data_IF_892730247441
#
_entry.id   IF_892730247441
#
_cell.length_a   1.000
_cell.length_b   1.000
_cell.length_c   1.000
_cell.angle_alpha   90.00
_cell.angle_beta   90.00
_cell.angle_gamma   90.00
#
_symmetry.space_group_name_H-M   'P 1'
#
loop_
_entity.id
_entity.type
_entity.pdbx_description
1 polymer ?
#
# COMPACT_ATOMS: atom_id res chain seq x y z
N UNK A 1 30.93 20.39 -2.35
CA UNK A 1 30.35 19.52 -1.73
C UNK A 1 28.98 20.21 -3.06
N UNK A 2 28.72 19.63 -4.26
CA UNK A 2 27.73 19.72 -5.03
C UNK A 2 26.69 18.87 -4.53
N UNK A 3 25.57 19.49 -4.28
CA UNK A 3 23.96 18.98 -4.23
C UNK A 3 24.03 18.17 -5.30
N UNK A 4 23.59 16.97 -6.00
CA UNK A 4 22.80 16.95 -7.03
C UNK A 4 21.12 16.37 -6.14
N UNK A 5 20.15 17.06 -6.77
CA UNK A 5 19.12 17.21 -6.30
C UNK A 5 18.16 15.86 -6.65
N UNK A 6 17.88 14.65 -6.58
CA UNK A 6 17.24 13.54 -7.07
C UNK A 6 16.08 13.12 -7.63
N UNK A 7 15.36 14.73 -7.60
CA UNK A 7 13.85 14.47 -7.46
C UNK A 7 13.49 14.60 -9.39
N UNK A 8 14.58 15.11 -10.06
CA UNK A 8 14.64 15.05 -11.61
C UNK A 8 14.50 13.17 -12.19
N UNK A 9 15.00 12.26 -11.81
CA UNK A 9 14.71 11.08 -11.74
C UNK A 9 13.68 10.19 -11.76
N UNK A 10 12.76 10.76 -10.46
CA UNK A 10 11.44 10.12 -9.91
C UNK A 10 10.24 10.75 -11.09
N UNK A 11 10.05 11.69 -11.67
CA UNK A 11 9.44 12.40 -12.35
C UNK A 11 9.45 11.44 -13.92
N UNK A 12 10.24 11.44 -14.36
CA UNK A 12 10.94 10.48 -15.28
C UNK A 12 10.31 8.95 -15.41
N UNK A 13 10.53 8.23 -14.30
CA UNK A 13 9.79 6.82 -14.10
C UNK A 13 8.36 6.61 -14.43
N UNK A 14 7.54 7.64 -13.80
CA UNK A 14 6.04 7.74 -13.98
C UNK A 14 5.77 7.86 -15.05
N UNK A 15 6.36 9.15 -15.99
CA UNK A 15 5.85 9.97 -16.94
C UNK A 15 5.67 8.92 -18.04
N UNK A 16 6.33 7.38 -18.16
CA UNK A 16 6.34 6.56 -19.15
C UNK A 16 5.31 5.19 -19.07
N UNK A 17 4.52 5.26 -18.60
CA UNK A 17 3.22 4.43 -18.66
C UNK A 17 2.77 4.46 -19.86
N UNK A 18 3.06 2.97 -20.64
CA UNK A 18 2.82 2.36 -21.58
C UNK A 18 1.37 1.95 -21.42
N UNK A 19 -0.02 3.26 -21.54
CA UNK A 19 -1.23 2.99 -21.67
C UNK A 19 -2.12 3.63 -22.24
N UNK A 20 -1.88 5.07 -22.05
CA UNK A 20 -2.92 6.33 -22.44
C UNK A 20 -2.53 6.28 -23.52
N UNK A 21 -3.36 5.72 -24.87
CA UNK A 21 -3.11 6.10 -25.78
C UNK A 21 -4.21 7.31 -26.17
N UNK A 22 -4.14 8.54 -26.71
CA UNK A 22 -4.11 9.41 -26.58
C UNK A 22 -5.06 9.36 -28.30
N UNK A 23 -6.29 9.61 -28.04
CA UNK A 23 -7.02 10.06 -29.69
C UNK A 23 -6.45 11.31 -30.29
N UNK A 24 -5.93 10.62 -31.55
CA UNK A 24 -5.47 11.70 -32.07
C UNK A 24 -6.87 12.35 -32.67
N UNK A 25 -6.98 13.54 -32.17
CA UNK A 25 -7.83 15.04 -32.59
C UNK A 25 -7.04 15.51 -34.17
N UNK A 26 -8.08 15.51 -35.14
CA UNK A 26 -7.95 15.85 -36.79
C UNK A 26 -8.12 17.25 -36.78
N UNK A 27 -7.08 17.83 -37.14
CA UNK A 27 -7.14 19.46 -37.74
C UNK A 27 -7.94 19.64 -38.41
N UNK A 28 -9.35 20.16 -38.20
CA UNK A 28 -10.33 20.89 -39.58
C UNK A 28 -10.34 22.41 -38.80
N UNK A 29 -9.89 23.49 -39.85
CA UNK A 29 -10.35 24.57 -39.48
C UNK A 29 -11.81 24.68 -39.59
N UNK A 30 -12.37 25.53 -39.14
CA UNK A 30 -13.74 26.21 -39.44
C UNK A 30 -13.88 27.12 -38.17
N UNK A 31 -14.28 28.64 -38.41
CA UNK A 31 -14.42 29.68 -37.41
C UNK A 31 -16.10 29.69 -36.85
N UNK A 32 -16.40 29.50 -35.83
CA UNK A 32 -17.25 30.09 -34.70
C UNK A 32 -16.80 30.18 -33.33
N UNK A 33 -17.49 31.39 -32.99
CA UNK A 33 -17.19 31.68 -31.79
C UNK A 33 -17.91 30.66 -30.73
N UNK A 34 -16.62 30.49 -29.81
CA UNK A 34 -17.14 29.34 -28.66
C UNK A 34 -18.28 29.65 -27.54
N UNK A 35 -19.56 28.88 -28.31
CA UNK A 35 -20.60 28.75 -26.95
C UNK A 35 -20.47 27.89 -25.96
N UNK A 36 -20.42 28.73 -24.87
CA UNK A 36 -20.09 28.29 -23.76
C UNK A 36 -21.17 27.08 -23.23
N UNK A 37 -20.54 25.90 -23.86
CA UNK A 37 -21.74 24.72 -23.26
C UNK A 37 -21.60 24.12 -21.70
N UNK A 38 -22.56 24.99 -20.59
CA UNK A 38 -22.57 24.60 -19.54
C UNK A 38 -22.67 22.52 -19.33
N UNK A 39 -21.96 21.73 -19.18
CA UNK A 39 -21.64 20.57 -18.85
C UNK A 39 -22.65 20.50 -17.47
N UNK A 40 -23.89 20.19 -17.06
CA UNK A 40 -24.80 19.99 -16.17
C UNK A 40 -24.67 18.29 -16.08
N UNK A 41 -23.45 17.85 -15.78
CA UNK A 41 -23.30 16.64 -15.07
C UNK A 41 -24.38 15.54 -14.42
N UNK A 42 -25.14 15.28 -15.02
CA UNK A 42 -26.38 14.59 -14.49
C UNK A 42 -25.96 13.13 -13.74
N UNK A 43 -25.85 13.11 -12.46
CA UNK A 43 -25.21 11.62 -11.86
C UNK A 43 -26.78 11.17 -11.76
N UNK A 44 -26.61 10.00 -12.59
CA UNK A 44 -27.82 8.43 -12.50
C UNK A 44 -27.42 8.42 -10.77
N UNK A 45 -27.90 8.62 -9.79
CA UNK A 45 -27.63 7.36 -8.64
C UNK A 45 -28.34 6.48 -9.06
N UNK A 46 -27.54 5.28 -9.34
CA UNK A 46 -27.90 3.82 -9.15
C UNK A 46 -29.17 3.34 -7.93
N UNK A 47 -29.82 3.27 -8.20
CA UNK A 47 -31.17 2.56 -7.13
C UNK A 47 -30.33 1.39 -6.54
N UNK A 48 -30.40 1.10 -5.24
CA UNK A 48 -30.05 0.12 -4.85
C UNK A 48 -30.82 -1.37 -5.10
N UNK A 49 -30.09 -1.87 -5.31
CA UNK A 49 -30.58 -3.24 -5.88
C UNK A 49 -31.06 -4.32 -5.18
N UNK A 50 -32.64 -4.57 -5.26
CA UNK A 50 -33.49 -5.26 -4.09
C UNK A 50 -32.86 -6.30 -4.11
N UNK A 51 -32.39 -7.19 -2.91
CA UNK A 51 -32.54 -8.36 -2.46
C UNK A 51 -33.02 -9.58 -3.17
N UNK A 52 -31.45 -9.74 -3.14
CA UNK A 52 -31.32 -11.45 -3.48
C UNK A 52 -32.67 -12.30 -2.85
N UNK A 53 -33.36 -13.29 -3.01
CA UNK A 53 -34.27 -14.42 -2.94
C UNK A 53 -32.68 -15.57 -2.54
N UNK A 54 -33.14 -16.07 -1.34
CA UNK A 54 -32.20 -17.17 -1.14
C UNK A 54 -32.46 -18.46 -1.22
N UNK A 55 -31.79 -18.74 -2.71
CA UNK A 55 -31.85 -19.79 -3.41
C UNK A 55 -30.61 -21.06 -3.04
N UNK A 56 -31.57 -22.07 -2.56
CA UNK A 56 -30.70 -23.22 -2.13
C UNK A 56 -29.36 -23.37 -2.92
N UNK A 57 -28.17 -23.56 -2.56
CA UNK A 57 -27.40 -23.78 -3.28
C UNK A 57 -27.11 -25.22 -3.77
N UNK A 58 -27.85 -24.98 -5.05
CA UNK A 58 -27.49 -26.45 -5.88
C UNK A 58 -26.21 -26.79 -5.74
N UNK A 59 -26.21 -28.06 -5.22
CA UNK A 59 -25.03 -29.04 -4.41
C UNK A 59 -24.83 -29.77 -6.22
N UNK A 60 -23.67 -29.80 -6.67
CA UNK A 60 -23.11 -30.08 -7.53
C UNK A 60 -22.26 -31.54 -7.37
N UNK A 61 -22.86 -32.26 -7.75
CA UNK A 61 -22.00 -34.03 -7.72
C UNK A 61 -20.96 -34.15 -8.76
N UNK A 62 -19.35 -33.91 -8.26
CA UNK A 62 -18.44 -34.17 -8.91
C UNK A 62 -18.02 -35.58 -9.15
N UNK A 63 -17.65 -35.99 -10.11
CA UNK A 63 -16.82 -37.45 -10.26
C UNK A 63 -14.80 -37.10 -10.27
N UNK A 64 -14.34 -37.05 -9.25
CA UNK A 64 -13.08 -37.49 -9.28
C UNK A 64 -12.40 -39.07 -9.20
N UNK A 65 -10.86 -39.06 -9.82
CA UNK A 65 -10.56 -40.31 -9.67
C UNK A 65 -9.40 -40.42 -8.89
N UNK A 66 -8.73 -40.48 -7.68
CA UNK A 66 -7.82 -40.65 -6.92
C UNK A 66 -7.22 -42.21 -6.30
N UNK A 67 -6.08 -42.71 -6.80
CA UNK A 67 -5.17 -43.47 -6.34
C UNK A 67 -5.85 -45.05 -7.52
N UNK A 68 -6.77 -44.67 -8.51
CA UNK A 68 -6.93 -45.62 -9.38
C UNK A 68 -8.38 -46.04 -9.01
N UNK A 69 -8.76 -45.34 -7.74
CA UNK A 69 -10.66 -45.20 -8.11
C UNK A 69 -11.15 -44.38 -7.68
N UNK A 70 -12.62 -44.34 -8.16
CA UNK A 70 -13.45 -43.67 -8.74
C UNK A 70 -14.61 -43.27 -7.09
N UNK A 71 -14.28 -41.34 -6.80
CA UNK A 71 -14.85 -41.29 -5.99
C UNK A 71 -16.02 -40.11 -6.44
N UNK A 72 -17.16 -39.88 -5.78
CA UNK A 72 -18.16 -38.78 -5.85
C UNK A 72 -17.98 -38.05 -4.65
N UNK A 73 -18.26 -36.48 -5.35
CA UNK A 73 -18.16 -35.94 -3.96
C UNK A 73 -19.13 -35.11 -4.32
N UNK A 74 -19.90 -33.99 -3.23
CA UNK A 74 -20.81 -32.93 -3.35
C UNK A 74 -20.07 -31.45 -3.45
N UNK A 75 -20.48 -31.00 -4.41
CA UNK A 75 -19.69 -29.46 -4.01
C UNK A 75 -20.55 -28.47 -3.73
N UNK A 76 -20.40 -27.51 -2.97
CA UNK A 76 -21.30 -26.33 -1.80
C UNK A 76 -22.06 -25.59 -3.06
N UNK A 77 -20.75 -25.29 -4.27
CA UNK A 77 -20.86 -23.86 -5.76
C UNK A 77 -20.60 -24.39 -6.43
N UNK A 78 -20.94 -23.88 -8.08
CA UNK A 78 -20.63 -24.06 -9.52
C UNK A 78 -19.15 -24.20 -8.97
N UNK A 79 -18.10 -22.73 -9.03
CA UNK A 79 -17.01 -22.11 -8.33
C UNK A 79 -16.05 -23.69 -7.60
N UNK A 80 -17.12 -24.56 -6.76
CA UNK A 80 -16.44 -25.64 -6.03
C UNK A 80 -16.11 -26.61 -7.33
N UNK A 81 -16.43 -27.13 -8.24
CA UNK A 81 -15.92 -28.24 -8.86
C UNK A 81 -14.92 -27.99 -9.31
N UNK A 82 -14.59 -26.87 -9.82
CA UNK A 82 -13.19 -26.81 -10.66
C UNK A 82 -11.83 -27.09 -9.67
N UNK A 83 -12.43 -26.60 -8.01
CA UNK A 83 -11.55 -26.42 -7.03
C UNK A 83 -11.13 -27.96 -6.38
N UNK A 84 -12.46 -28.82 -6.07
CA UNK A 84 -12.47 -30.24 -5.93
C UNK A 84 -11.47 -30.91 -7.13
N UNK A 85 -11.94 -30.71 -8.21
CA UNK A 85 -11.09 -31.48 -9.44
C UNK A 85 -9.43 -31.20 -9.25
N UNK A 86 -9.37 -29.91 -9.03
CA UNK A 86 -7.58 -29.98 -8.76
C UNK A 86 -7.11 -30.38 -7.59
N UNK A 87 -8.13 -30.30 -6.55
CA UNK A 87 -7.72 -30.71 -5.05
C UNK A 87 -7.45 -32.62 -5.55
N UNK A 88 -8.19 -33.24 -6.20
CA UNK A 88 -8.06 -34.36 -6.18
C UNK A 88 -7.15 -34.70 -7.49
N UNK A 89 -6.85 -34.13 -8.15
CA UNK A 89 -5.31 -34.12 -9.29
C UNK A 89 -4.03 -33.85 -8.18
N UNK A 90 -4.11 -33.32 -7.30
CA UNK A 90 -2.86 -32.75 -6.85
C UNK A 90 -3.03 -34.31 -5.43
N UNK A 91 -3.82 -34.69 -5.10
CA UNK A 91 -3.81 -35.94 -3.94
C UNK A 91 -3.63 -37.09 -4.79
N UNK A 92 -3.86 -37.21 -6.38
CA UNK A 92 -3.44 -38.27 -6.64
C UNK A 92 -2.12 -38.36 -7.28
N UNK A 93 -1.51 -37.56 -7.41
CA UNK A 93 0.02 -37.21 -7.50
C UNK A 93 0.70 -37.10 -6.62
N UNK A 94 0.14 -37.15 -5.44
CA UNK A 94 1.20 -37.14 -3.94
C UNK A 94 0.58 -38.94 -4.14
N UNK A 95 -0.55 -38.99 -4.26
CA UNK A 95 -0.52 -41.00 -3.77
C UNK A 95 0.39 -41.65 -5.18
N UNK A 96 0.70 -41.21 -6.31
CA UNK A 96 1.39 -41.46 -7.27
C UNK A 96 3.27 -41.19 -7.05
N UNK A 97 3.36 -40.04 -6.44
CA UNK A 97 4.90 -40.31 -6.07
C UNK A 97 5.67 -41.17 -4.89
N UNK A 98 4.22 -41.47 -3.95
CA UNK A 98 4.72 -42.35 -3.11
C UNK A 98 5.34 -43.99 -3.31
N UNK A 99 3.82 -44.15 -4.32
CA UNK A 99 3.94 -45.62 -4.98
C UNK A 99 4.73 -45.48 -5.87
N UNK A 100 5.39 -44.82 -6.77
CA UNK A 100 6.38 -44.43 -7.58
C UNK A 100 8.08 -44.81 -6.58
N UNK A 101 8.23 -44.45 -5.07
CA UNK A 101 8.92 -44.78 -4.03
C UNK A 101 9.33 -45.62 -3.37
N UNK A 102 8.12 -46.15 -3.48
CA UNK A 102 7.48 -47.60 -2.76
C UNK A 102 7.01 -48.67 -3.41
N UNK A 103 7.31 -49.33 -4.41
CA UNK A 103 6.86 -50.35 -5.23
C UNK A 103 6.54 -51.30 -4.39
N UNK A 104 5.47 -51.87 -4.59
CA UNK A 104 4.82 -52.98 -3.51
C UNK A 104 4.05 -53.08 -2.01
N UNK A 105 4.46 -51.97 -2.01
CA UNK A 105 3.24 -51.21 -0.85
C UNK A 105 1.87 -51.58 -0.87
N UNK A 106 0.90 -51.81 0.36
CA UNK A 106 -0.19 -52.24 0.08
C UNK A 106 -0.84 -50.51 -0.36
N UNK A 107 -1.66 -50.49 -1.24
CA UNK A 107 -2.22 -48.90 -1.47
C UNK A 107 -2.99 -48.43 -0.14
N UNK A 108 -3.69 -48.71 0.82
CA UNK A 108 -4.11 -48.23 1.90
C UNK A 108 -2.62 -47.61 3.00
N UNK A 109 -1.41 -48.28 2.78
CA UNK A 109 -0.38 -47.81 3.72
C UNK A 109 -0.09 -46.55 2.21
N UNK A 110 0.09 -46.74 1.49
CA UNK A 110 0.53 -45.18 0.48
C UNK A 110 -0.71 -43.95 0.73
N UNK A 111 -2.19 -44.23 1.22
CA UNK A 111 -3.05 -43.76 1.01
C UNK A 111 -2.82 -42.60 2.73
N UNK A 112 -2.06 -43.72 3.70
CA UNK A 112 -1.95 -43.06 5.15
C UNK A 112 -0.49 -42.45 4.93
N UNK A 113 0.64 -42.66 4.06
CA UNK A 113 1.76 -41.77 4.10
C UNK A 113 1.27 -40.65 3.18
N UNK A 114 0.42 -40.91 2.15
CA UNK A 114 0.24 -39.70 0.99
C UNK A 114 -0.89 -38.49 2.35
N UNK A 115 -1.25 -39.13 3.01
CA UNK A 115 -2.53 -38.25 3.98
C UNK A 115 -1.25 -37.43 5.77
N UNK A 116 -0.40 -38.13 5.64
CA UNK A 116 0.72 -37.78 6.57
C UNK A 116 1.26 -36.29 6.49
N UNK A 117 2.19 -36.59 4.58
CA UNK A 117 2.84 -35.67 3.95
C UNK A 117 1.59 -34.33 3.82
N UNK A 118 0.63 -34.83 3.74
CA UNK A 118 -0.73 -33.53 3.51
C UNK A 118 -0.68 -32.58 4.33
N UNK A 119 -0.74 -33.37 5.65
CA UNK A 119 -0.84 -33.22 6.99
C UNK A 119 0.50 -32.11 7.32
N UNK A 120 1.79 -32.82 7.32
CA UNK A 120 2.61 -32.14 7.40
C UNK A 120 3.09 -30.74 6.43
N UNK A 121 2.81 -30.86 5.66
CA UNK A 121 2.61 -29.88 4.18
C UNK A 121 1.68 -28.64 4.56
N UNK A 122 0.46 -28.98 5.06
CA UNK A 122 -0.30 -28.07 5.61
C UNK A 122 -0.25 -26.91 6.85
N UNK A 123 0.51 -28.02 8.36
CA UNK A 123 0.98 -27.67 8.87
C UNK A 123 2.27 -26.52 9.08
N UNK A 124 3.16 -26.83 7.92
CA UNK A 124 4.27 -25.86 7.43
C UNK A 124 3.77 -24.79 7.10
N UNK A 125 2.82 -24.56 5.95
CA UNK A 125 2.21 -23.96 5.64
C UNK A 125 1.18 -23.06 6.25
N UNK A 126 0.28 -23.56 7.41
CA UNK A 126 -0.21 -22.52 8.41
C UNK A 126 1.03 -21.84 9.12
N UNK A 127 2.27 -22.13 9.58
CA UNK A 127 3.70 -21.95 10.42
C UNK A 127 3.92 -20.60 9.42
N UNK A 128 4.26 -20.60 8.54
CA UNK A 128 4.51 -19.82 7.05
C UNK A 128 3.73 -18.95 7.12
N UNK A 129 2.67 -19.11 6.95
CA UNK A 129 1.55 -18.08 7.07
C UNK A 129 1.21 -17.09 8.14
N UNK A 130 1.61 -17.89 9.56
CA UNK A 130 1.43 -16.97 10.92
C UNK A 130 3.04 -16.02 10.54
N UNK A 131 3.77 -16.93 10.09
CA UNK A 131 5.58 -15.91 10.26
C UNK A 131 5.63 -14.89 9.43
N UNK A 132 4.93 -15.43 8.11
CA UNK A 132 4.57 -13.98 7.09
C UNK A 132 3.45 -12.58 7.54
N UNK A 133 2.60 -12.88 8.57
CA UNK A 133 1.41 -12.27 9.40
C UNK A 133 2.70 -11.11 10.08
N UNK A 134 3.05 -12.30 10.87
CA UNK A 134 4.50 -10.92 11.99
C UNK A 134 4.76 -10.52 11.19
N UNK A 135 5.83 -10.73 10.37
CA UNK A 135 6.58 -9.88 8.81
C UNK A 135 5.57 -8.95 8.52
N UNK A 136 4.25 -9.25 7.91
CA UNK A 136 3.35 -7.87 7.42
C UNK A 136 3.14 -7.09 8.91
N UNK A 137 3.00 -7.68 10.16
CA UNK A 137 2.77 -6.52 11.10
C UNK A 137 3.84 -5.64 11.61
N UNK A 138 4.92 -6.06 11.49
CA UNK A 138 6.33 -5.62 11.48
C UNK A 138 6.43 -4.39 10.85
N UNK A 139 5.96 -4.69 9.61
CA UNK A 139 6.83 -4.16 7.93
C UNK A 139 5.89 -2.53 8.45
N UNK A 140 4.39 -2.82 9.06
CA UNK A 140 2.93 -2.07 8.88
C UNK A 140 3.85 -0.95 10.26
N UNK A 141 4.67 -1.59 11.09
CA UNK A 141 4.98 -0.71 12.75
C UNK A 141 5.60 -0.02 12.07
N UNK A 142 6.63 -0.31 11.24
CA UNK A 142 8.09 0.54 10.83
C UNK A 142 7.45 1.63 10.01
N UNK A 143 6.53 1.13 9.20
CA UNK A 143 5.43 2.48 8.20
C UNK A 143 5.36 3.14 9.05
N UNK A 144 4.36 2.99 10.27
CA UNK A 144 3.73 4.09 10.83
C UNK A 144 4.62 4.98 11.88
N UNK A 145 6.26 4.17 12.03
CA UNK A 145 7.18 5.42 13.08
C UNK A 145 7.21 6.35 12.01
N UNK A 146 7.91 5.70 10.83
CA UNK A 146 8.56 6.35 9.38
C UNK A 146 7.53 7.74 9.23
N UNK A 147 6.00 7.32 8.70
CA UNK A 147 5.06 8.30 8.59
C UNK A 147 4.93 9.11 9.33
N UNK A 148 5.22 9.00 11.09
CA UNK A 148 5.06 9.91 12.01
C UNK A 148 6.73 10.55 12.17
N UNK A 149 7.85 10.31 11.48
CA UNK A 149 8.95 11.04 11.38
C UNK A 149 8.88 11.62 10.61
N UNK A 150 8.38 11.55 9.43
CA UNK A 150 8.25 12.18 8.14
C UNK A 150 7.22 13.99 8.71
N UNK A 151 5.82 13.38 9.26
CA UNK A 151 5.18 14.43 9.91
C UNK A 151 6.03 15.65 10.52
N UNK A 152 6.67 14.77 11.57
CA UNK A 152 7.56 15.74 12.53
C UNK A 152 8.53 16.58 11.85
N UNK A 153 9.11 15.55 10.76
CA UNK A 153 10.09 16.70 9.97
C UNK A 153 9.64 17.50 8.83
N UNK A 154 8.39 17.68 8.33
CA UNK A 154 7.39 18.49 7.57
C UNK A 154 6.95 19.47 8.65
N UNK A 155 6.67 19.52 9.37
CA UNK A 155 6.57 20.41 10.63
C UNK A 155 7.68 21.42 10.71
N UNK A 156 9.14 20.81 11.26
CA UNK A 156 10.08 21.30 11.47
C UNK A 156 10.33 22.09 10.34
N UNK A 157 10.36 21.74 9.04
CA UNK A 157 10.68 22.06 8.01
C UNK A 157 9.66 23.86 7.42
N UNK A 158 8.64 23.64 8.43
CA UNK A 158 7.51 24.29 7.77
C UNK A 158 7.73 25.29 8.66
N UNK A 159 8.12 25.43 10.30
CA UNK A 159 8.68 26.50 11.05
C UNK A 159 9.86 27.32 10.77
N UNK A 160 11.01 26.21 10.09
CA UNK A 160 11.73 27.15 9.83
C UNK A 160 11.86 28.01 8.34
N UNK A 161 10.95 27.63 7.47
CA UNK A 161 10.64 28.38 6.29
C UNK A 161 9.67 29.58 6.79
N UNK A 162 8.89 29.19 7.94
CA UNK A 162 8.47 31.09 8.79
C UNK A 162 9.52 31.69 8.99
N UNK A 163 10.36 31.23 9.99
CA UNK A 163 11.46 31.92 10.58
C UNK A 163 12.66 32.35 9.52
N UNK A 164 12.39 31.69 8.24
CA UNK A 164 13.46 32.53 6.82
C UNK A 164 12.56 33.52 6.53
N UNK A 165 11.60 33.24 6.74
CA UNK A 165 10.90 34.41 5.66
C UNK A 165 10.76 35.92 6.43
N UNK A 166 10.65 34.99 8.21
CA UNK A 166 10.62 36.79 9.08
C UNK A 166 11.75 37.44 8.79
N UNK A 167 13.20 36.57 9.38
CA UNK A 167 14.23 36.94 8.54
C UNK A 167 14.71 37.66 7.46
N UNK A 168 14.43 37.33 6.27
CA UNK A 168 13.92 38.02 5.26
C UNK A 168 13.69 38.93 5.34
N UNK A 169 12.41 39.45 6.00
CA UNK A 169 11.53 40.32 5.89
C UNK A 169 12.14 41.73 7.05
N UNK A 170 12.93 41.27 8.06
CA UNK A 170 13.63 42.02 9.11
C UNK A 170 14.76 42.77 8.66
N UNK A 171 15.64 41.61 8.20
CA UNK A 171 16.61 42.02 6.76
C UNK A 171 15.89 43.08 6.04
N UNK A 172 15.24 43.10 5.43
CA UNK A 172 14.84 44.01 4.31
C UNK A 172 14.02 45.26 5.06
N UNK A 173 13.80 45.06 6.09
CA UNK A 173 13.60 46.32 7.17
C UNK A 173 14.20 47.13 7.53
N UNK A 174 15.89 46.39 7.91
CA UNK A 174 16.99 47.06 8.26
C UNK A 174 17.56 47.61 6.67
N UNK A 175 17.35 47.24 5.85
CA UNK A 175 18.07 47.56 4.68
C UNK A 175 17.27 49.04 4.04
N UNK A 176 15.77 48.70 4.40
CA UNK A 176 14.95 49.74 4.08
C UNK A 176 15.31 51.43 5.51
N UNK A 177 15.50 50.92 6.76
CA UNK A 177 15.96 52.17 7.65
C UNK A 177 16.95 52.19 7.66
N UNK A 178 18.17 51.64 7.47
CA UNK A 178 20.02 52.36 6.63
C UNK A 178 19.63 53.37 6.15
N UNK A 179 17.81 53.53 5.25
CA UNK A 179 17.92 54.46 4.29
C UNK A 179 16.86 55.26 4.77
N UNK A 180 16.39 55.01 6.38
CA UNK A 180 14.98 56.36 6.84
C UNK A 180 15.59 55.60 8.20
N UNK A 181 16.25 56.89 9.31
CA UNK A 181 16.03 56.34 10.42
C UNK A 181 14.68 56.59 11.25
N UNK A 182 14.85 55.53 12.55
CA UNK A 182 14.40 55.42 13.62
C UNK A 182 12.48 55.05 13.73
N UNK A 183 12.34 53.39 14.01
CA UNK A 183 11.09 53.05 14.71
C UNK A 183 11.65 52.22 15.00
N UNK A 184 11.12 51.79 16.34
CA UNK A 184 11.22 50.54 17.05
C UNK A 184 10.05 49.46 17.30
N UNK A 185 10.50 48.66 17.15
CA UNK A 185 9.47 47.28 16.80
C UNK A 185 9.40 46.76 17.97
N UNK A 186 7.96 46.24 18.94
CA UNK A 186 7.64 45.44 20.09
C UNK A 186 7.98 43.98 19.24
N UNK A 187 8.79 43.48 20.25
CA UNK A 187 9.57 41.66 19.91
C UNK A 187 8.54 40.57 20.99
N UNK A 188 7.81 40.04 19.93
CA UNK A 188 6.94 39.33 20.69
C UNK A 188 7.53 37.77 20.40
N UNK A 189 8.56 37.61 20.76
CA UNK A 189 9.58 36.53 21.03
C UNK A 189 8.46 35.19 20.83
N UNK A 190 9.09 34.32 19.84
CA UNK A 190 8.46 32.82 19.58
C UNK A 190 9.24 31.99 20.08
N UNK A 191 8.53 30.72 20.48
CA UNK A 191 9.21 29.39 21.60
C UNK A 191 10.28 28.50 21.04
N UNK A 192 10.81 29.01 20.25
CA UNK A 192 12.43 28.63 19.37
C UNK A 192 13.05 29.41 19.96
N UNK A 193 13.12 30.78 20.24
CA UNK A 193 13.95 31.87 21.27
C UNK A 193 14.19 31.37 22.96
N UNK A 194 13.14 30.82 22.81
CA UNK A 194 12.94 30.40 25.05
C UNK A 194 13.88 29.00 24.69
N UNK A 195 13.64 28.61 23.75
CA UNK A 195 15.40 26.92 24.03
C UNK A 195 16.34 26.82 23.33
N UNK A 196 16.58 28.55 23.03
CA UNK A 196 18.20 29.06 23.12
C UNK A 196 18.33 29.76 24.56
N UNK A 197 17.66 30.27 24.88
CA UNK A 197 17.13 30.71 26.21
C UNK A 197 18.15 29.79 27.39
N UNK A 198 17.83 28.61 27.00
CA UNK A 198 17.90 28.19 28.16
C UNK A 198 19.59 27.28 27.86
N UNK A 199 20.06 26.97 26.97
CA UNK A 199 21.62 26.78 26.92
C UNK A 199 22.33 27.98 27.69
N UNK A 200 21.97 29.02 27.59
CA UNK A 200 22.67 30.11 27.62
C UNK A 200 22.65 30.39 29.20
N UNK A 201 21.70 29.93 29.86
CA UNK A 201 21.61 30.39 31.51
C UNK A 201 22.43 29.62 32.40
N UNK A 202 22.34 27.79 31.72
CA UNK A 202 22.90 26.97 32.66
C UNK A 202 24.62 27.25 32.79
N UNK A 203 25.29 27.84 31.49
CA UNK A 203 26.77 28.39 32.12
C UNK A 203 27.05 29.33 32.93
N UNK A 204 26.32 29.93 33.63
CA UNK A 204 26.69 31.26 34.37
C UNK A 204 26.58 31.26 36.28
N UNK A 205 26.06 30.16 36.36
CA UNK A 205 25.61 29.54 38.15
C UNK A 205 26.84 29.21 38.82
N UNK A 206 28.08 28.87 38.66
CA UNK A 206 29.18 27.91 39.40
C UNK A 206 30.10 28.43 39.91
N UNK A 207 30.05 30.44 39.89
CA UNK A 207 30.99 31.13 40.60
C UNK A 207 30.49 31.91 41.48
N UNK A 208 30.27 31.63 42.37
CA UNK A 208 29.98 32.07 43.84
C UNK A 208 30.08 31.69 44.89
#
# INVERSE_FOLDING_TARGET
MEYHSNSENLFKKYSNWPGIVKPAVKKQDDQSPAEIVEYTQRYKAEEPVSSIPNEPSKQTKVIVHIGGMQHMISAPDHDGEAYIRAVAEKADRIVESIRENNPGMAMTNVLILALLNAVDQLNRSEKNRLELSAHAEEITERMDVCKDDYLKQREINWELKKEVLRLRDMARARDNEEQTNDVSVDEAKLPLEELLFVFETEEQDDDS
#
